data_IF_483710489652
#
_entry.id   IF_483710489652
#
_cell.length_a   1.000
_cell.length_b   1.000
_cell.length_c   1.000
_cell.angle_alpha   90.00
_cell.angle_beta   90.00
_cell.angle_gamma   90.00
#
_symmetry.space_group_name_H-M   'P 1'
#
loop_
_entity.id
_entity.type
_entity.pdbx_description
1 polymer ?
#
# COMPACT_ATOMS: atom_id res chain seq x y z
N UNK A 1 -53.84 -14.98 -14.26
CA UNK A 1 -52.41 -15.15 -13.50
C UNK A 1 -52.62 -13.72 -12.28
N UNK A 2 -52.81 -14.25 -11.02
CA UNK A 2 -53.40 -13.09 -9.85
C UNK A 2 -52.29 -11.84 -9.86
N UNK A 3 -50.94 -12.24 -10.29
CA UNK A 3 -49.87 -11.56 -10.29
C UNK A 3 -49.99 -10.06 -10.84
N UNK A 4 -50.19 -10.13 -11.79
CA UNK A 4 -50.43 -9.11 -13.08
C UNK A 4 -51.88 -8.61 -13.10
N UNK A 5 -52.61 -9.09 -12.11
CA UNK A 5 -53.52 -7.71 -12.04
C UNK A 5 -53.92 -7.14 -10.99
N UNK A 6 -52.70 -7.63 -9.89
CA UNK A 6 -52.29 -7.27 -8.38
C UNK A 6 -51.74 -5.93 -8.58
N UNK A 7 -50.71 -6.25 -9.58
CA UNK A 7 -50.00 -4.61 -9.91
C UNK A 7 -50.14 -4.06 -11.25
N UNK A 8 -51.57 -4.55 -11.66
CA UNK A 8 -52.64 -3.45 -11.99
C UNK A 8 -52.94 -2.77 -11.34
N UNK A 9 -53.61 -3.31 -10.09
CA UNK A 9 -54.30 -2.54 -9.63
C UNK A 9 -53.77 -1.26 -8.13
N UNK A 10 -52.18 -2.02 -8.09
CA UNK A 10 -51.62 -0.97 -7.45
C UNK A 10 -51.27 -0.02 -8.07
N UNK A 11 -50.76 -0.19 -9.57
CA UNK A 11 -50.48 0.83 -10.32
C UNK A 11 -50.88 1.64 -10.41
N UNK A 12 -52.85 1.79 -10.08
CA UNK A 12 -53.67 2.92 -10.59
C UNK A 12 -53.37 3.76 -9.52
N UNK A 13 -53.01 3.74 -7.99
CA UNK A 13 -52.89 4.43 -6.93
C UNK A 13 -51.64 5.54 -7.02
N UNK A 14 -51.80 6.49 -6.81
CA UNK A 14 -50.71 7.32 -7.19
C UNK A 14 -49.65 7.52 -5.87
N UNK A 15 -49.61 6.72 -4.73
CA UNK A 15 -49.23 6.58 -2.97
C UNK A 15 -47.88 5.44 -3.72
N UNK A 16 -48.51 4.44 -4.86
CA UNK A 16 -47.88 2.89 -5.05
C UNK A 16 -46.77 3.77 -5.98
N UNK A 17 -46.76 4.71 -7.32
CA UNK A 17 -45.88 5.06 -8.06
C UNK A 17 -44.80 5.92 -7.42
N UNK A 18 -45.35 6.58 -5.82
CA UNK A 18 -43.58 7.65 -5.08
C UNK A 18 -43.47 6.48 -4.55
N UNK A 19 -43.74 5.45 -3.55
CA UNK A 19 -43.16 3.93 -3.35
C UNK A 19 -41.95 3.23 -4.15
N UNK A 20 -42.76 3.18 -5.15
CA UNK A 20 -42.45 2.14 -6.03
C UNK A 20 -40.80 3.27 -7.06
N UNK A 21 -40.70 4.27 -6.95
CA UNK A 21 -40.10 5.01 -7.62
C UNK A 21 -38.91 5.58 -6.07
N UNK A 22 -39.09 5.21 -5.42
CA UNK A 22 -38.23 5.49 -3.64
C UNK A 22 -37.23 4.27 -3.68
N UNK A 23 -38.41 3.07 -3.82
CA UNK A 23 -37.73 1.25 -3.76
C UNK A 23 -36.72 1.13 -4.96
N UNK A 24 -36.94 1.56 -6.04
CA UNK A 24 -36.38 1.92 -7.47
C UNK A 24 -34.68 2.05 -7.18
N UNK A 25 -34.98 3.43 -6.81
CA UNK A 25 -33.65 4.33 -6.65
C UNK A 25 -32.80 3.79 -5.09
N UNK A 26 -33.48 3.49 -4.67
CA UNK A 26 -33.13 2.45 -3.14
C UNK A 26 -31.79 1.20 -3.79
N UNK A 27 -32.76 0.49 -4.75
CA UNK A 27 -32.73 -1.03 -5.34
C UNK A 27 -31.21 -0.32 -6.09
N UNK A 28 -31.51 0.69 -7.09
CA UNK A 28 -30.35 1.29 -8.09
C UNK A 28 -29.12 1.82 -7.50
N UNK A 29 -29.49 2.54 -6.51
CA UNK A 29 -28.39 2.82 -5.19
C UNK A 29 -27.56 1.60 -4.62
N UNK A 30 -28.30 0.40 -4.53
CA UNK A 30 -27.72 -0.71 -3.46
C UNK A 30 -27.22 -1.22 -4.26
N UNK A 31 -27.43 -2.04 -5.28
CA UNK A 31 -27.08 -2.37 -6.70
C UNK A 31 -25.64 -1.76 -6.96
N UNK A 32 -25.40 -0.26 -7.20
CA UNK A 32 -24.32 0.54 -7.93
C UNK A 32 -23.47 0.62 -6.97
N UNK A 33 -23.98 0.14 -5.29
CA UNK A 33 -22.68 -0.05 -4.24
C UNK A 33 -21.89 -1.04 -4.16
N UNK A 34 -22.67 -1.97 -4.30
CA UNK A 34 -22.49 -3.62 -4.34
C UNK A 34 -21.22 -3.87 -5.66
N UNK A 35 -21.70 -3.37 -6.74
CA UNK A 35 -21.07 -3.04 -7.74
C UNK A 35 -19.35 -2.63 -8.18
N UNK A 36 -20.13 -1.49 -7.40
CA UNK A 36 -18.17 -0.53 -6.85
C UNK A 36 -17.37 -1.33 -5.97
N UNK A 37 -17.91 -1.54 -5.24
CA UNK A 37 -17.34 -2.49 -4.26
C UNK A 37 -16.48 -3.75 -5.14
N UNK A 38 -17.23 -4.25 -5.36
CA UNK A 38 -16.93 -5.95 -6.40
C UNK A 38 -15.58 -5.36 -7.23
N UNK A 39 -16.04 -4.39 -7.88
CA UNK A 39 -15.18 -3.71 -8.87
C UNK A 39 -13.76 -3.06 -8.24
N UNK A 40 -13.57 -2.43 -7.50
CA UNK A 40 -13.03 -2.22 -6.22
C UNK A 40 -11.77 -3.64 -6.35
N UNK A 41 -12.25 -4.08 -6.01
CA UNK A 41 -11.78 -5.55 -5.24
C UNK A 41 -11.25 -6.49 -7.22
N UNK A 42 -11.95 -6.41 -7.72
CA UNK A 42 -11.37 -7.18 -8.86
C UNK A 42 -10.38 -6.19 -10.12
N UNK A 43 -10.17 -4.82 -9.20
CA UNK A 43 -9.35 -3.90 -9.99
C UNK A 43 -8.10 -4.46 -9.51
N UNK A 44 -8.41 -4.25 -8.05
CA UNK A 44 -6.76 -4.58 -7.20
C UNK A 44 -6.73 -5.57 -7.40
N UNK A 45 -7.30 -7.13 -7.22
CA UNK A 45 -6.20 -8.01 -7.56
C UNK A 45 -5.90 -8.25 -9.10
N UNK A 46 -6.79 -7.46 -10.57
CA UNK A 46 -6.21 -7.89 -11.86
C UNK A 46 -5.36 -6.92 -11.85
N UNK A 47 -5.36 -5.33 -12.02
CA UNK A 47 -4.64 -4.29 -12.47
C UNK A 47 -3.59 -4.06 -11.30
N UNK A 48 -2.99 -4.29 -10.24
CA UNK A 48 -2.40 -3.79 -9.36
C UNK A 48 -1.00 -4.94 -9.08
N UNK A 49 -0.41 -5.14 -8.64
CA UNK A 49 0.84 -5.53 -8.39
C UNK A 49 1.36 -5.46 -6.81
N UNK A 50 1.84 -6.44 -6.09
CA UNK A 50 2.11 -6.37 -4.40
C UNK A 50 3.60 -6.89 -4.41
N UNK A 51 4.27 -6.34 -3.89
CA UNK A 51 5.61 -6.81 -3.52
C UNK A 51 5.90 -6.60 -2.04
N UNK A 52 5.55 -8.09 -1.32
CA UNK A 52 6.27 -7.83 0.28
C UNK A 52 7.67 -7.99 0.72
N UNK A 53 8.21 -7.16 0.87
CA UNK A 53 9.42 -7.44 1.82
C UNK A 53 10.01 -7.36 3.53
N UNK A 54 9.88 -8.72 3.87
CA UNK A 54 10.07 -8.81 5.49
C UNK A 54 11.55 -8.47 6.00
N UNK A 55 11.40 -7.82 6.73
CA UNK A 55 12.69 -7.20 7.73
C UNK A 55 13.78 -8.81 8.05
N UNK A 56 13.27 -9.69 7.36
CA UNK A 56 14.07 -10.58 7.86
C UNK A 56 15.06 -10.90 6.66
N UNK A 57 14.72 -10.56 5.72
CA UNK A 57 15.30 -10.21 4.16
C UNK A 57 16.35 -9.25 3.95
N UNK A 58 17.91 -9.43 3.47
CA UNK A 58 18.73 -8.37 3.66
C UNK A 58 18.66 -7.10 2.42
N UNK A 59 16.86 -7.56 1.26
CA UNK A 59 16.63 -6.81 0.52
C UNK A 59 16.33 -5.51 1.04
N UNK A 60 15.71 -5.69 2.62
CA UNK A 60 14.98 -4.54 3.19
C UNK A 60 15.22 -3.57 3.34
N UNK A 61 16.79 -3.27 3.89
CA UNK A 61 17.43 -2.47 4.11
C UNK A 61 18.04 -1.41 2.49
N UNK A 62 17.98 -2.15 1.39
CA UNK A 62 18.30 -1.56 0.10
C UNK A 62 17.27 -0.62 -0.44
N UNK A 63 16.12 -1.61 -0.24
CA UNK A 63 14.92 -0.84 -0.45
C UNK A 63 14.57 0.28 -0.16
N UNK A 64 14.60 0.05 1.52
CA UNK A 64 14.36 1.38 2.33
C UNK A 64 15.33 2.50 2.09
N UNK A 65 16.55 2.47 1.71
CA UNK A 65 17.73 3.32 1.34
C UNK A 65 17.65 4.21 0.05
N UNK A 66 16.60 3.16 -1.14
CA UNK A 66 16.56 3.41 -2.27
C UNK A 66 15.27 4.27 -2.37
N UNK A 67 14.22 3.90 -1.43
CA UNK A 67 12.98 5.03 -1.16
C UNK A 67 13.57 6.32 -0.50
N UNK A 68 14.15 6.21 0.41
CA UNK A 68 14.71 7.95 1.02
C UNK A 68 15.73 8.56 0.15
N UNK A 69 15.94 7.81 -0.69
CA UNK A 69 16.68 8.96 -2.04
C UNK A 69 16.22 9.18 -3.19
N UNK A 70 15.22 8.28 -3.42
CA UNK A 70 14.86 8.05 -4.80
C UNK A 70 13.15 8.31 -5.26
N UNK A 71 12.57 7.49 -4.22
CA UNK A 71 10.96 7.74 -4.48
C UNK A 71 10.49 8.48 -3.23
N UNK A 72 10.87 9.00 -2.17
CA UNK A 72 10.24 9.27 -1.14
C UNK A 72 11.30 10.91 -0.50
N UNK A 73 11.40 11.20 -1.83
CA UNK A 73 12.78 12.80 -1.77
C UNK A 73 11.31 13.67 -1.30
N UNK A 74 10.24 13.89 -0.63
CA UNK A 74 9.28 14.81 -0.26
C UNK A 74 8.39 14.01 0.57
N UNK A 75 8.55 13.05 1.19
CA UNK A 75 7.68 12.32 2.23
C UNK A 75 7.87 12.97 3.67
N UNK A 76 7.22 13.81 4.06
CA UNK A 76 6.67 14.29 5.42
C UNK A 76 6.96 13.55 6.64
N UNK A 77 7.00 12.49 7.00
CA UNK A 77 6.87 11.67 7.61
C UNK A 77 8.38 11.10 7.50
N UNK A 78 8.97 11.02 8.72
CA UNK A 78 10.42 10.32 8.71
C UNK A 78 10.98 10.03 10.10
N UNK A 79 11.73 8.78 9.81
CA UNK A 79 12.45 8.06 10.95
C UNK A 79 13.86 8.16 10.56
N UNK A 80 14.94 8.38 11.80
CA UNK A 80 16.10 8.40 11.82
C UNK A 80 16.93 7.19 11.51
N UNK A 81 17.75 6.66 10.93
CA UNK A 81 18.81 5.53 11.45
C UNK A 81 20.29 5.96 11.66
N UNK A 82 20.21 5.68 12.86
CA UNK A 82 21.82 6.37 13.18
C UNK A 82 22.65 4.98 13.07
N UNK A 83 24.21 5.57 12.66
CA UNK A 83 25.01 4.93 12.28
C UNK A 83 25.74 5.25 13.43
N UNK A 84 26.37 4.58 14.42
CA UNK A 84 27.25 5.03 15.21
C UNK A 84 28.63 4.13 15.34
N UNK A 85 29.54 4.40 14.55
CA UNK A 85 31.07 4.11 14.67
C UNK A 85 32.19 4.19 15.52
N UNK A 86 32.24 3.90 16.38
CA UNK A 86 33.20 3.76 17.59
C UNK A 86 34.92 3.10 16.88
N UNK A 87 35.79 3.94 16.29
CA UNK A 87 37.01 3.40 16.59
C UNK A 87 37.83 3.02 17.84
N UNK A 88 38.69 2.22 17.64
CA UNK A 88 39.42 1.89 18.52
C UNK A 88 40.46 3.20 19.35
N UNK A 89 40.55 4.26 18.64
CA UNK A 89 41.34 5.23 19.35
C UNK A 89 40.03 6.11 20.19
N UNK A 90 38.66 5.85 20.00
CA UNK A 90 37.91 6.62 21.05
C UNK A 90 37.44 7.96 20.18
N UNK A 91 37.82 7.88 18.75
CA UNK A 91 36.64 8.78 17.88
C UNK A 91 35.58 8.18 17.41
N UNK A 92 34.62 8.63 17.88
CA UNK A 92 33.20 8.88 17.27
C UNK A 92 32.61 9.50 16.21
N UNK A 93 32.60 8.04 15.15
CA UNK A 93 32.02 9.02 13.69
C UNK A 93 30.36 8.42 13.67
N UNK A 94 29.27 9.70 14.15
CA UNK A 94 28.18 9.66 13.72
C UNK A 94 27.42 10.11 12.77
N UNK A 95 26.82 9.33 12.02
CA UNK A 95 25.49 9.34 10.59
C UNK A 95 24.20 9.35 11.04
N UNK A 96 23.04 10.43 10.27
CA UNK A 96 22.19 10.46 10.38
C UNK A 96 21.60 9.89 9.08
N UNK A 97 20.85 9.13 8.78
CA UNK A 97 20.26 8.30 7.40
C UNK A 97 18.81 8.88 8.01
N UNK A 98 17.93 9.55 6.93
CA UNK A 98 16.79 9.44 7.42
C UNK A 98 15.73 8.72 5.89
N UNK A 99 15.04 7.83 6.53
CA UNK A 99 14.09 6.71 6.10
C UNK A 99 12.62 6.96 6.30
N UNK A 100 11.39 6.47 5.36
CA UNK A 100 10.18 6.79 5.54
C UNK A 100 10.19 6.38 7.00
N UNK A 101 9.32 6.98 7.67
CA UNK A 101 8.25 6.30 8.90
C UNK A 101 7.64 5.18 8.88
N UNK A 102 7.19 4.18 9.72
CA UNK A 102 5.54 3.67 9.07
C UNK A 102 4.84 3.92 8.82
N UNK A 103 3.66 3.63 7.80
CA UNK A 103 2.86 3.71 7.56
C UNK A 103 2.33 3.97 6.09
N UNK A 104 1.69 4.55 5.26
CA UNK A 104 1.76 4.59 3.80
C UNK A 104 2.39 5.58 2.73
N UNK A 105 3.25 5.44 2.03
CA UNK A 105 3.97 6.85 1.37
C UNK A 105 3.53 6.57 -0.41
N UNK A 106 3.42 7.81 -1.06
CA UNK A 106 3.17 7.63 -2.64
C UNK A 106 4.49 7.76 -3.23
N UNK A 107 4.77 7.55 -4.36
CA UNK A 107 5.88 7.95 -4.97
C UNK A 107 5.54 8.06 -6.56
N UNK A 108 6.08 8.52 -7.56
CA UNK A 108 6.07 7.62 -8.93
C UNK A 108 7.84 7.42 -9.36
N UNK A 109 8.00 6.40 -9.96
CA UNK A 109 9.07 5.41 -10.45
C UNK A 109 8.55 5.39 -12.01
N UNK A 110 9.46 5.14 -12.62
CA UNK A 110 9.26 5.26 -14.46
C UNK A 110 8.22 5.42 -14.98
N UNK A 111 7.32 6.30 -14.70
CA UNK A 111 6.05 7.11 -15.04
C UNK A 111 4.73 6.08 -14.95
N UNK A 112 5.66 5.26 -13.50
CA UNK A 112 4.50 4.42 -12.35
C UNK A 112 3.87 4.85 -11.33
N UNK A 113 3.22 5.06 -10.74
CA UNK A 113 2.86 5.56 -9.59
C UNK A 113 2.62 4.11 -8.15
N UNK A 114 3.23 3.94 -7.59
CA UNK A 114 4.09 3.18 -6.31
C UNK A 114 3.83 3.38 -4.92
N UNK A 115 2.77 3.08 -4.45
CA UNK A 115 2.51 2.90 -2.83
C UNK A 115 3.13 1.91 -2.23
N UNK A 116 3.75 2.89 -0.80
CA UNK A 116 4.40 1.99 -0.02
C UNK A 116 4.19 1.78 1.17
N UNK A 117 3.81 0.68 1.84
CA UNK A 117 3.37 0.82 3.07
C UNK A 117 4.04 -0.03 3.91
N UNK A 118 4.85 0.75 5.00
CA UNK A 118 5.78 0.21 6.20
C UNK A 118 4.86 -0.12 7.17
N UNK A 119 5.01 -1.07 7.85
CA UNK A 119 4.23 -2.06 8.96
C UNK A 119 4.89 -2.39 9.67
N UNK A 120 4.72 -2.39 10.98
CA UNK A 120 5.25 -3.00 12.63
C UNK A 120 4.10 -4.20 13.17
N UNK A 121 4.39 -5.13 13.11
CA UNK A 121 3.78 -6.14 13.89
C UNK A 121 3.62 -5.57 15.37
N UNK A 122 2.41 -5.23 16.32
CA UNK A 122 1.96 -4.84 17.51
C UNK A 122 2.04 -6.32 18.19
N UNK A 123 1.59 -7.66 17.71
CA UNK A 123 0.78 -8.81 18.27
C UNK A 123 2.27 -9.81 17.74
N UNK A 124 3.04 -10.18 18.01
CA UNK A 124 3.96 -10.81 17.90
C UNK A 124 5.68 -11.01 17.86
N UNK A 125 5.76 -10.35 18.94
CA UNK A 125 7.13 -10.15 19.69
C UNK A 125 8.06 -11.20 19.83
N UNK A 126 8.56 -11.72 18.80
CA UNK A 126 9.94 -12.31 18.38
C UNK A 126 10.94 -11.74 19.93
N UNK A 127 10.37 -12.42 20.84
CA UNK A 127 11.43 -12.36 22.12
C UNK A 127 12.84 -12.29 22.13
N UNK A 128 12.77 -13.09 21.32
CA UNK A 128 14.65 -13.77 21.54
C UNK A 128 15.49 -12.50 20.67
N UNK A 129 14.87 -11.48 19.83
CA UNK A 129 15.78 -10.79 18.77
C UNK A 129 15.62 -9.01 18.97
N UNK A 130 14.86 -9.01 20.45
CA UNK A 130 14.33 -7.60 20.44
C UNK A 130 14.25 -6.23 19.39
N UNK A 131 13.85 -7.17 18.22
CA UNK A 131 13.51 -5.54 17.49
C UNK A 131 11.92 -6.62 17.06
N UNK A 132 11.31 -5.07 16.89
CA UNK A 132 9.67 -5.77 15.98
C UNK A 132 9.75 -6.08 15.03
N UNK A 133 8.78 -7.37 14.53
CA UNK A 133 8.82 -7.15 12.94
C UNK A 133 8.30 -6.42 12.44
N UNK A 134 9.27 -6.10 10.81
CA UNK A 134 8.51 -4.89 10.34
C UNK A 134 8.57 -5.78 8.91
N UNK A 135 7.34 -5.18 8.13
CA UNK A 135 7.52 -5.41 6.34
C UNK A 135 7.16 -4.12 5.79
N UNK A 136 8.10 -4.15 4.51
CA UNK A 136 7.39 -3.26 3.59
C UNK A 136 6.60 -3.46 2.41
N UNK A 137 5.44 -3.22 1.95
CA UNK A 137 5.28 -3.50 1.03
C UNK A 137 4.85 -2.30 -0.30
N UNK A 138 5.36 -2.88 -1.25
CA UNK A 138 5.12 -2.13 -2.55
C UNK A 138 4.15 -2.40 -3.43
N UNK A 139 3.23 -1.30 -3.32
CA UNK A 139 2.07 -1.40 -4.51
C UNK A 139 2.26 -0.93 -5.83
N UNK A 140 2.21 -1.39 -6.79
CA UNK A 140 2.17 -0.84 -8.09
C UNK A 140 1.08 -1.20 -9.40
N UNK A 141 0.49 -0.17 -9.90
CA UNK A 141 -0.17 -0.31 -10.97
C UNK A 141 0.63 -0.91 -12.13
N UNK A 142 -0.81 -2.11 -13.11
CA UNK A 142 0.08 -2.86 -13.87
C UNK A 142 0.15 -4.20 -13.40
N UNK A 143 0.75 -5.43 -14.44
CA UNK A 143 1.58 -6.67 -14.46
C UNK A 143 3.51 -7.31 -13.92
N UNK A 144 3.58 -5.88 -14.87
CA UNK A 144 5.12 -6.33 -14.67
C UNK A 144 6.09 -6.28 -13.30
N UNK A 145 6.16 -7.67 -13.37
CA UNK A 145 6.97 -7.32 -11.92
C UNK A 145 8.76 -6.69 -11.96
N UNK A 146 8.68 -6.91 -13.95
CA UNK A 146 10.14 -5.96 -13.86
C UNK A 146 10.74 -4.96 -13.22
N UNK A 147 9.52 -4.04 -13.20
CA UNK A 147 9.72 -3.04 -12.02
C UNK A 147 10.15 -2.94 -11.21
N UNK A 148 9.72 -4.10 -9.83
CA UNK A 148 9.93 -4.52 -9.00
C UNK A 148 11.96 -4.76 -8.96
N UNK A 149 11.86 -5.58 -9.83
CA UNK A 149 13.31 -6.37 -9.86
C UNK A 149 14.28 -5.09 -9.84
N UNK A 150 14.26 -3.97 -10.91
CA UNK A 150 14.36 -2.75 -11.36
C UNK A 150 15.64 -2.00 -9.85
N UNK A 151 13.94 -1.48 -9.28
CA UNK A 151 13.98 -0.80 -8.07
C UNK A 151 15.18 -1.76 -6.37
N UNK A 152 14.90 -3.10 -6.67
CA UNK A 152 15.97 -4.15 -6.09
C UNK A 152 17.36 -4.19 -6.54
N UNK A 153 17.50 -4.01 -8.01
CA UNK A 153 18.73 -3.67 -8.52
C UNK A 153 19.41 -2.27 -7.69
N UNK A 154 18.75 -1.52 -8.58
CA UNK A 154 18.99 -0.13 -7.92
C UNK A 154 19.55 0.20 -7.22
N UNK A 155 18.87 -0.25 -5.61
CA UNK A 155 18.68 -0.66 -3.99
C UNK A 155 20.39 -1.22 -3.88
N UNK A 156 20.53 -2.26 -4.48
CA UNK A 156 21.68 -3.07 -3.93
C UNK A 156 22.82 -2.15 -4.45
N UNK A 157 23.03 -1.92 -5.95
CA UNK A 157 23.72 -1.89 -6.05
C UNK A 157 24.35 0.08 -5.23
N UNK A 158 23.49 0.67 -5.05
CA UNK A 158 23.70 1.73 -4.35
C UNK A 158 24.67 1.54 -2.48
N UNK A 159 23.93 0.69 -2.16
CA UNK A 159 24.47 0.40 -1.33
C UNK A 159 25.75 -0.34 -1.02
N UNK A 160 26.27 -1.12 -2.01
CA UNK A 160 27.63 -1.16 -2.89
C UNK A 160 28.49 -0.21 -2.71
N UNK A 161 28.21 1.06 -3.52
CA UNK A 161 28.69 2.35 -3.48
C UNK A 161 28.79 3.32 -1.96
N UNK A 162 28.29 2.98 -1.00
CA UNK A 162 28.33 3.45 0.56
C UNK A 162 29.03 2.77 0.93
N UNK A 163 29.79 1.45 0.68
CA UNK A 163 30.75 0.59 1.44
C UNK A 163 31.88 0.97 1.14
N UNK A 164 32.22 1.77 -0.15
CA UNK A 164 33.51 1.87 -0.74
C UNK A 164 33.73 3.46 -0.08
#
# INVERSE_FOLDING_TARGET
>A
MPFSELIGSLSSNPYFGAGFGLFGLGAGAAMLRKGAQLGSILFRRHYMITLEIPCRDKSYHWVLNWIAVRGAKKTQHLSVETSFEKFDTGYVKTKYDFIPSIGTHLFSYNSNWIRVERTRETMGQDITAGRPWESVTLTAFGRDKTLFVNILEEGKVKIGSLLQ
#
